data_IF_277340781589
#
_entry.id   IF_277340781589
#
_cell.length_a   1.000
_cell.length_b   1.000
_cell.length_c   1.000
_cell.angle_alpha   90.00
_cell.angle_beta   90.00
_cell.angle_gamma   90.00
#
_symmetry.space_group_name_H-M   'P 1'
#
loop_
_entity.id
_entity.type
_entity.pdbx_description
1 polymer ?
#
# COMPACT_ATOMS: atom_id res chain seq x y z
N UNK A 1 -5.19 -11.55 8.58
CA UNK A 1 -5.69 -10.81 10.05
C UNK A 1 -5.43 -9.14 9.08
N UNK A 2 -6.03 -8.48 9.55
CA UNK A 2 -5.50 -7.01 9.42
C UNK A 2 -4.68 -6.04 10.44
N UNK A 3 -4.06 -5.20 9.90
CA UNK A 3 -3.38 -4.56 10.86
C UNK A 3 -3.48 -2.74 10.73
N UNK A 4 -3.34 -2.15 12.00
CA UNK A 4 -3.51 -1.14 12.52
C UNK A 4 -2.33 -0.50 11.56
N UNK A 5 -2.49 0.71 10.45
CA UNK A 5 -1.63 2.10 10.00
C UNK A 5 -2.11 3.23 10.21
N UNK A 6 -1.02 3.95 9.92
CA UNK A 6 -1.58 5.39 9.85
C UNK A 6 -2.57 5.61 9.03
N UNK A 7 -2.70 5.15 7.68
CA UNK A 7 -4.27 5.59 7.42
C UNK A 7 -5.48 5.51 8.41
N UNK A 8 -5.59 5.19 9.13
CA UNK A 8 -6.78 5.18 10.52
C UNK A 8 -6.61 6.97 10.67
N UNK A 9 -5.16 7.59 11.37
CA UNK A 9 -5.31 8.49 11.41
C UNK A 9 -6.05 10.02 10.41
N UNK A 10 -5.04 9.35 9.31
CA UNK A 10 -5.55 10.23 8.14
C UNK A 10 -7.01 10.35 7.56
N UNK A 11 -7.76 9.04 7.66
CA UNK A 11 -9.52 8.70 7.50
C UNK A 11 -9.74 9.21 8.87
N UNK A 12 -9.38 9.56 9.97
CA UNK A 12 -9.78 10.30 11.33
C UNK A 12 -9.91 11.91 11.15
N UNK A 13 -9.34 12.35 10.00
CA UNK A 13 -9.00 13.65 9.67
C UNK A 13 -9.56 14.28 8.43
N UNK A 14 -10.20 13.19 8.14
CA UNK A 14 -11.09 13.95 6.86
C UNK A 14 -10.26 13.44 5.53
N UNK A 15 -9.01 13.12 5.92
CA UNK A 15 -8.39 12.45 4.83
C UNK A 15 -8.53 11.08 3.94
N UNK A 16 -8.56 11.05 2.69
CA UNK A 16 -9.16 9.81 2.37
C UNK A 16 -8.12 8.90 2.04
N UNK A 17 -7.49 7.57 2.86
CA UNK A 17 -6.37 7.17 3.02
C UNK A 17 -6.75 5.31 2.86
N UNK A 18 -5.73 4.65 1.94
CA UNK A 18 -5.61 3.07 2.30
C UNK A 18 -4.39 2.32 2.53
N UNK A 19 -4.23 1.18 3.12
CA UNK A 19 -3.09 0.79 3.51
C UNK A 19 -2.94 -0.15 2.06
N UNK A 20 -1.89 -0.16 1.28
CA UNK A 20 -1.74 -1.16 -0.17
C UNK A 20 -0.20 -1.12 0.00
N UNK A 21 -0.21 -2.64 -0.50
CA UNK A 21 1.36 -2.71 -0.64
C UNK A 21 1.27 -4.41 -0.47
N UNK A 22 2.72 -4.82 -1.94
CA UNK A 22 2.47 -6.26 -1.59
C UNK A 22 2.93 -7.30 -0.28
N UNK A 23 2.44 -8.45 -0.82
CA UNK A 23 2.72 -9.48 0.08
C UNK A 23 1.61 -9.91 1.17
N UNK A 24 1.54 -10.82 2.21
CA UNK A 24 0.41 -10.82 2.99
C UNK A 24 0.71 -10.66 4.17
N UNK A 25 -0.03 -9.88 5.47
CA UNK A 25 -0.08 -9.14 6.25
C UNK A 25 -0.02 -10.74 7.47
N UNK A 26 -0.71 -11.95 7.05
CA UNK A 26 -0.36 -12.81 8.33
C UNK A 26 0.92 -13.52 8.43
N UNK A 27 2.05 -12.98 7.68
CA UNK A 27 3.41 -13.42 7.60
C UNK A 27 4.16 -12.41 7.83
N UNK A 28 3.67 -10.97 8.30
CA UNK A 28 4.19 -10.36 8.70
C UNK A 28 4.80 -10.19 10.30
N UNK A 29 5.78 -9.49 10.88
CA UNK A 29 6.50 -9.65 12.04
C UNK A 29 6.41 -11.73 12.36
N UNK A 30 6.83 -11.81 11.47
CA UNK A 30 7.27 -13.68 11.57
C UNK A 30 8.72 -13.81 11.49
N UNK A 31 9.29 -15.07 12.13
CA UNK A 31 11.10 -15.00 11.79
C UNK A 31 11.32 -15.30 10.32
N UNK A 32 10.59 -15.74 9.65
CA UNK A 32 10.45 -15.97 7.90
C UNK A 32 9.78 -14.95 7.33
N UNK A 33 9.80 -13.60 7.60
CA UNK A 33 9.08 -12.67 6.84
C UNK A 33 9.64 -12.74 5.30
N UNK A 34 9.20 -12.68 4.43
CA UNK A 34 9.54 -12.81 2.83
C UNK A 34 8.07 -12.04 2.32
N UNK A 35 8.40 -11.49 1.00
CA UNK A 35 7.90 -11.26 0.02
C UNK A 35 8.34 -11.62 -1.24
N UNK A 36 7.36 -12.23 -2.92
CA UNK A 36 7.49 -12.21 -3.83
C UNK A 36 8.10 -11.55 -4.55
N UNK A 37 9.23 -11.44 -5.15
CA UNK A 37 9.89 -10.13 -5.96
C UNK A 37 8.99 -9.63 -7.26
N UNK A 38 7.88 -10.46 -7.71
CA UNK A 38 6.69 -9.95 -8.43
C UNK A 38 5.49 -9.38 -7.89
N UNK A 39 5.27 -9.87 -6.93
CA UNK A 39 4.90 -8.73 -6.04
C UNK A 39 5.06 -7.39 -5.80
N UNK A 40 6.40 -7.13 -5.02
CA UNK A 40 6.95 -5.77 -5.48
C UNK A 40 6.93 -5.15 -6.55
N UNK A 41 7.44 -5.77 -7.77
CA UNK A 41 7.30 -5.43 -8.69
C UNK A 41 6.06 -4.51 -9.62
N UNK A 42 4.93 -5.39 -9.56
CA UNK A 42 3.42 -5.42 -9.45
C UNK A 42 2.57 -4.08 -8.44
N UNK A 43 3.76 -3.74 -7.28
CA UNK A 43 3.14 -2.87 -6.43
C UNK A 43 4.13 -0.99 -6.87
N UNK A 44 4.55 -1.35 -7.19
CA UNK A 44 5.77 -0.47 -8.14
C UNK A 44 4.50 -0.01 -9.23
N UNK A 45 4.20 -0.70 -9.86
CA UNK A 45 3.99 -0.17 -11.59
C UNK A 45 2.30 0.44 -11.48
N UNK A 46 1.77 -0.46 -10.15
CA UNK A 46 0.15 0.70 -9.75
C UNK A 46 0.67 1.57 -8.56
N UNK A 47 1.25 1.57 -8.11
CA UNK A 47 1.87 3.20 -7.35
C UNK A 47 2.36 4.29 -8.94
N UNK A 48 3.08 4.06 -9.26
CA UNK A 48 3.77 4.74 -10.69
C UNK A 48 2.63 5.13 -11.27
N UNK A 49 2.00 4.12 -11.95
CA UNK A 49 0.47 4.66 -12.50
C UNK A 49 -0.27 5.69 -11.82
N UNK A 50 -0.99 5.73 -10.83
CA UNK A 50 -1.52 6.16 -9.90
C UNK A 50 -0.83 7.31 -9.75
N UNK A 51 0.29 7.60 -9.50
CA UNK A 51 0.88 8.77 -9.32
C UNK A 51 1.32 9.91 -10.73
N UNK A 52 1.42 9.12 -11.82
CA UNK A 52 1.03 9.56 -13.04
C UNK A 52 -0.23 10.25 -13.50
N UNK A 53 -1.29 9.42 -13.18
CA UNK A 53 -2.75 9.54 -13.39
C UNK A 53 -3.10 10.88 -12.74
N UNK A 54 -2.62 10.99 -11.63
CA UNK A 54 -2.74 12.04 -10.52
C UNK A 54 -2.32 13.29 -11.21
N UNK A 55 -0.78 13.18 -11.95
CA UNK A 55 -0.48 14.29 -11.86
C UNK A 55 -0.85 15.06 -13.14
N UNK A 56 -1.21 14.12 -14.26
CA UNK A 56 -1.84 14.66 -15.69
C UNK A 56 -3.07 14.36 -16.01
N UNK A 57 -3.97 14.37 -14.71
CA UNK A 57 -5.61 14.85 -15.56
C UNK A 57 -5.91 15.50 -14.13
N UNK A 58 -4.81 16.16 -13.27
CA UNK A 58 -5.35 17.27 -12.65
C UNK A 58 -6.15 16.43 -11.30
N UNK A 59 -6.06 16.77 -10.38
CA UNK A 59 -7.01 16.52 -8.96
C UNK A 59 -8.09 17.59 -8.73
#
# INVERSE_FOLDING_TARGET
MTAWVDAALLNEIGIPAVCYGPGDIAQAHSADEWVELAQIEKCADVLESFARDLVTQGA
#
